data_IF_187017395590
#
_entry.id   IF_187017395590
#
_cell.length_a   1.000
_cell.length_b   1.000
_cell.length_c   1.000
_cell.angle_alpha   90.00
_cell.angle_beta   90.00
_cell.angle_gamma   90.00
#
_symmetry.space_group_name_H-M   'P 1'
#
loop_
_entity.id
_entity.type
_entity.pdbx_description
1 polymer ?
#
# COMPACT_ATOMS: atom_id res chain seq x y z
N UNK A 1 0.75 -7.63 -13.36
CA UNK A 1 0.52 -6.63 -14.55
C UNK A 1 -0.02 -5.22 -13.61
N UNK A 2 1.11 -4.38 -13.79
CA UNK A 2 1.04 -2.82 -12.83
C UNK A 2 0.12 -2.01 -13.72
N UNK A 3 -1.10 -1.71 -12.59
CA UNK A 3 -2.20 -0.93 -13.29
C UNK A 3 -2.04 0.71 -12.69
N UNK A 4 -2.67 1.27 -13.33
CA UNK A 4 -2.66 2.84 -13.21
C UNK A 4 -3.32 3.23 -12.07
N UNK A 5 -2.62 3.68 -11.04
CA UNK A 5 -3.74 4.17 -10.13
C UNK A 5 -5.13 5.17 -10.29
N UNK A 6 -5.92 5.19 -9.68
CA UNK A 6 -7.39 6.01 -9.87
C UNK A 6 -6.92 7.49 -9.02
N UNK A 7 -7.05 8.34 -9.42
CA UNK A 7 -6.56 9.69 -8.92
C UNK A 7 -7.81 9.84 -8.15
N UNK A 8 -8.43 9.58 -7.85
CA UNK A 8 -9.76 10.23 -7.71
C UNK A 8 -9.97 9.21 -6.58
N UNK A 9 -9.26 8.11 -5.87
CA UNK A 9 -9.58 7.57 -4.66
C UNK A 9 -8.17 7.30 -3.51
N UNK A 10 -8.20 7.47 -2.60
CA UNK A 10 -7.60 7.54 -1.89
C UNK A 10 -6.77 6.42 -1.87
N UNK A 11 -5.70 6.46 -1.26
CA UNK A 11 -4.31 5.17 -1.48
C UNK A 11 -4.61 4.62 0.64
N UNK A 12 -4.56 3.88 0.89
CA UNK A 12 -4.34 3.00 2.14
C UNK A 12 -3.43 2.44 2.31
N UNK A 13 -2.27 2.78 3.45
CA UNK A 13 -0.80 2.49 3.61
C UNK A 13 -1.21 1.44 4.87
N UNK A 14 -0.85 0.48 4.40
CA UNK A 14 -0.34 -0.72 5.53
C UNK A 14 0.85 -1.20 5.63
N UNK A 15 1.39 -0.97 7.09
CA UNK A 15 2.62 -1.19 7.31
C UNK A 15 2.54 -2.24 8.73
N UNK A 16 3.64 -2.93 8.14
CA UNK A 16 4.29 -4.33 9.13
C UNK A 16 5.88 -3.86 9.66
N UNK A 17 5.70 -3.48 11.17
CA UNK A 17 6.89 -3.47 11.75
C UNK A 17 6.94 -4.92 12.53
N UNK A 18 7.03 -6.19 11.90
CA UNK A 18 6.92 -7.03 12.64
C UNK A 18 8.53 -7.34 12.66
N UNK A 19 9.06 -7.87 13.62
CA UNK A 19 10.29 -7.88 14.85
C UNK A 19 11.47 -8.07 13.50
N UNK A 20 10.88 -8.90 12.52
CA UNK A 20 11.93 -9.33 11.48
C UNK A 20 12.16 -8.48 10.46
N UNK A 21 11.37 -7.44 10.27
CA UNK A 21 11.15 -6.34 8.99
C UNK A 21 10.34 -5.40 9.22
N UNK A 22 11.26 -4.23 8.28
CA UNK A 22 9.84 -2.96 7.80
C UNK A 22 9.46 -3.29 6.45
N UNK A 23 8.06 -3.44 6.37
CA UNK A 23 7.12 -3.65 5.45
C UNK A 23 6.22 -2.70 5.13
N UNK A 24 6.10 -2.27 3.79
CA UNK A 24 4.97 -1.39 3.64
C UNK A 24 4.13 -1.57 2.46
N UNK A 25 2.68 -1.23 2.33
CA UNK A 25 2.12 -1.49 0.66
C UNK A 25 1.44 -0.18 0.78
N UNK A 26 1.06 0.04 -0.51
CA UNK A 26 -0.04 1.36 -0.58
C UNK A 26 -1.25 0.10 -1.54
N UNK A 27 -2.68 0.09 -1.05
CA UNK A 27 -3.44 -0.18 -1.32
C UNK A 27 -4.74 0.98 -2.08
N UNK A 28 -5.42 1.04 -3.24
CA UNK A 28 -6.27 1.53 -3.51
C UNK A 28 -7.59 0.51 -3.51
N UNK A 29 -8.96 1.01 -2.67
CA UNK A 29 -10.20 0.48 -3.15
C UNK A 29 -10.90 0.30 -4.12
#
# INVERSE_FOLDING_TARGET
MLTLPDTKKAFVVYCDASKMGLGGVLMQK
#
